data_IF_599658513799
#
_entry.id   IF_599658513799
#
_cell.length_a   1.000
_cell.length_b   1.000
_cell.length_c   1.000
_cell.angle_alpha   90.00
_cell.angle_beta   90.00
_cell.angle_gamma   90.00
#
_symmetry.space_group_name_H-M   'P 1'
#
loop_
_entity.id
_entity.type
_entity.pdbx_description
1 polymer ?
#
# COMPACT_ATOMS: atom_id res chain seq x y z
N UNK A 1 -15.83 -26.34 20.12
CA UNK A 1 -15.08 -25.34 18.92
C UNK A 1 -13.51 -24.59 20.14
N UNK A 2 -12.75 -25.06 18.85
CA UNK A 2 -11.56 -24.17 20.28
C UNK A 2 -10.93 -23.43 19.60
N UNK A 3 -11.24 -21.85 19.74
CA UNK A 3 -10.39 -20.81 19.57
C UNK A 3 -8.68 -21.07 19.74
N UNK A 4 -8.32 -20.97 18.63
CA UNK A 4 -7.26 -20.64 18.29
C UNK A 4 -7.19 -19.47 18.43
N UNK A 5 -6.18 -18.94 19.55
CA UNK A 5 -5.67 -18.23 19.59
C UNK A 5 -4.32 -17.98 19.13
N UNK A 6 -4.18 -17.19 18.18
CA UNK A 6 -2.69 -17.13 17.85
C UNK A 6 -1.54 -16.90 18.46
N UNK A 7 -0.38 -17.53 18.66
CA UNK A 7 0.04 -16.51 19.42
C UNK A 7 0.63 -14.77 18.94
N UNK A 8 0.81 -13.36 19.52
CA UNK A 8 0.57 -12.31 19.03
C UNK A 8 2.71 -12.93 19.52
N UNK A 9 2.89 -12.64 17.81
CA UNK A 9 4.30 -12.69 18.09
C UNK A 9 5.24 -11.11 18.57
N UNK A 10 5.34 -11.84 20.05
CA UNK A 10 6.46 -10.37 20.19
C UNK A 10 7.94 -10.83 20.11
N UNK A 11 8.16 -10.07 18.66
CA UNK A 11 9.63 -9.47 18.03
C UNK A 11 10.32 -8.23 18.22
N UNK A 12 11.18 -7.93 19.13
CA UNK A 12 10.75 -6.57 19.56
C UNK A 12 11.88 -5.65 18.51
N UNK A 13 12.00 -6.34 17.16
CA UNK A 13 12.13 -6.17 15.78
C UNK A 13 11.05 -6.10 15.00
N UNK A 14 9.98 -6.60 15.24
CA UNK A 14 8.77 -6.22 14.54
C UNK A 14 7.94 -5.38 14.38
N UNK A 15 8.43 -4.19 15.40
CA UNK A 15 7.13 -3.40 15.87
C UNK A 15 7.30 -2.45 14.40
N UNK A 16 7.98 -2.30 13.70
CA UNK A 16 8.01 -1.05 12.26
C UNK A 16 7.56 -1.89 11.34
N UNK A 17 7.73 -3.38 11.35
CA UNK A 17 7.82 -4.43 10.09
C UNK A 17 6.08 -3.98 9.52
N UNK A 18 5.23 -4.47 10.24
CA UNK A 18 3.76 -4.03 9.25
C UNK A 18 4.36 -2.48 8.49
N UNK A 19 4.59 -1.33 8.77
CA UNK A 19 4.89 -0.38 7.70
C UNK A 19 5.54 -0.54 7.02
N UNK A 20 6.95 -1.32 7.09
CA UNK A 20 8.03 -1.55 6.21
C UNK A 20 7.23 -2.64 5.45
N UNK A 21 6.47 -3.53 5.12
CA UNK A 21 5.81 -4.39 4.20
C UNK A 21 4.58 -3.34 3.83
N UNK A 22 4.01 -2.85 3.95
CA UNK A 22 3.24 -1.89 3.65
C UNK A 22 3.27 -0.97 2.49
N UNK A 23 4.69 -0.08 3.00
CA UNK A 23 5.57 0.70 1.56
C UNK A 23 6.35 -0.33 1.00
N UNK A 24 6.87 -1.48 1.28
CA UNK A 24 7.22 -2.57 0.28
C UNK A 24 6.28 -2.81 -0.80
N UNK A 25 5.26 -3.49 -0.34
CA UNK A 25 3.79 -3.96 -1.23
C UNK A 25 3.63 -2.70 -2.46
N UNK A 26 3.32 -1.73 -1.65
CA UNK A 26 2.74 -0.42 -2.58
C UNK A 26 4.13 0.32 -3.56
N UNK A 27 5.15 -0.41 -3.31
CA UNK A 27 6.21 0.07 -3.97
C UNK A 27 6.87 1.46 -3.82
N UNK A 28 6.67 2.15 -2.26
CA UNK A 28 6.92 3.00 -2.34
C UNK A 28 8.41 2.61 -1.04
N UNK A 29 8.78 1.66 -0.55
CA UNK A 29 10.18 1.50 -0.07
C UNK A 29 11.19 1.58 -0.82
N UNK A 30 11.81 2.34 -0.01
CA UNK A 30 13.46 2.81 -0.68
C UNK A 30 14.18 1.42 -0.31
N UNK A 31 15.35 1.70 -1.24
CA UNK A 31 16.74 0.80 -1.11
C UNK A 31 17.05 0.22 0.06
N UNK A 32 16.97 1.20 0.74
CA UNK A 32 17.63 0.63 2.28
C UNK A 32 16.75 0.00 3.08
N UNK A 33 15.52 0.31 3.04
CA UNK A 33 14.13 -0.43 3.49
C UNK A 33 13.94 -1.55 3.03
N UNK A 34 14.26 -2.09 1.98
CA UNK A 34 14.28 -2.91 1.34
C UNK A 34 15.26 -4.16 1.87
N UNK A 35 16.08 -3.50 1.89
CA UNK A 35 17.55 -4.33 2.71
C UNK A 35 16.78 -4.71 3.78
N UNK A 36 16.65 -3.93 4.51
CA UNK A 36 16.66 -3.99 6.47
C UNK A 36 15.30 -5.14 6.19
N UNK A 37 14.09 -4.81 5.52
CA UNK A 37 13.08 -5.66 5.21
C UNK A 37 13.49 -7.35 4.95
N UNK A 38 14.21 -7.42 4.01
CA UNK A 38 14.75 -8.57 3.26
C UNK A 38 16.02 -9.32 4.40
N UNK A 39 16.42 -8.49 5.25
CA UNK A 39 17.34 -9.78 6.70
C UNK A 39 15.85 -9.73 7.64
N UNK A 40 15.12 -8.63 7.82
CA UNK A 40 14.38 -8.95 8.94
C UNK A 40 13.22 -10.59 8.39
N UNK A 41 13.27 -10.55 7.42
CA UNK A 41 12.19 -11.82 7.17
C UNK A 41 13.24 -13.13 6.89
N UNK A 42 14.31 -12.78 6.26
CA UNK A 42 15.30 -13.90 6.40
C UNK A 42 15.48 -14.72 7.92
N UNK A 43 15.94 -13.96 8.82
CA UNK A 43 16.17 -14.25 10.19
C UNK A 43 14.65 -14.87 11.01
N UNK A 44 13.34 -14.16 10.75
CA UNK A 44 12.47 -14.43 11.34
C UNK A 44 10.82 -14.81 10.36
N UNK A 45 10.95 -16.21 10.58
CA UNK A 45 9.90 -17.16 10.18
C UNK A 45 8.54 -16.69 10.01
N UNK A 46 8.32 -15.92 10.97
CA UNK A 46 6.34 -15.85 11.07
C UNK A 46 6.53 -14.21 10.87
N UNK A 47 7.19 -13.45 10.36
CA UNK A 47 7.42 -12.20 9.72
C UNK A 47 7.50 -12.31 7.64
N UNK A 48 8.08 -13.31 7.61
CA UNK A 48 8.51 -13.94 6.64
C UNK A 48 6.82 -14.48 5.90
N UNK A 49 6.20 -15.23 6.97
CA UNK A 49 4.92 -15.98 6.45
C UNK A 49 3.69 -14.79 6.30
N UNK A 50 3.91 -13.69 7.23
CA UNK A 50 3.01 -12.82 7.41
C UNK A 50 3.19 -11.75 5.93
N UNK A 51 4.36 -11.39 5.44
CA UNK A 51 4.85 -11.03 4.35
C UNK A 51 4.65 -11.65 2.91
N UNK A 52 4.51 -12.80 3.14
CA UNK A 52 4.06 -13.40 1.65
C UNK A 52 2.26 -13.71 1.91
N UNK A 53 1.80 -13.76 3.09
CA UNK A 53 0.42 -13.86 3.31
C UNK A 53 -0.31 -12.09 2.60
N UNK A 54 0.23 -11.46 3.26
CA UNK A 54 0.35 -9.91 2.37
C UNK A 54 0.53 -10.13 0.74
N UNK A 55 1.07 -10.27 0.13
CA UNK A 55 1.33 -10.56 -1.34
C UNK A 55 0.81 -11.53 -1.86
N UNK A 56 0.73 -12.40 -1.56
CA UNK A 56 -0.76 -13.01 -2.01
C UNK A 56 -1.80 -12.31 -2.17
N UNK A 57 -2.52 -11.54 -1.13
CA UNK A 57 -3.44 -10.84 -0.89
C UNK A 57 -3.71 -9.76 -2.21
N UNK A 58 -2.54 -9.14 -2.19
CA UNK A 58 -2.66 -7.98 -3.22
C UNK A 58 -1.79 -9.30 -4.50
N UNK A 59 -1.58 -9.73 -4.81
CA UNK A 59 -1.82 -10.65 -6.49
C UNK A 59 -3.32 -11.39 -6.40
N UNK A 60 -4.04 -11.84 -5.64
CA UNK A 60 -5.12 -12.07 -5.80
C UNK A 60 -6.12 -10.76 -5.95
N UNK A 61 -6.08 -9.40 -5.54
CA UNK A 61 -6.57 -8.34 -6.09
C UNK A 61 -6.52 -7.72 -7.33
N UNK A 62 -5.01 -8.34 -7.77
CA UNK A 62 -4.71 -7.65 -8.90
C UNK A 62 -5.47 -8.74 -10.42
N UNK A 63 -6.15 -9.76 -9.45
CA UNK A 63 -6.78 -10.64 -10.60
C UNK A 63 -7.88 -10.38 -11.18
N UNK A 64 -8.88 -9.42 -10.08
CA UNK A 64 -9.98 -8.82 -10.25
C UNK A 64 -10.21 -7.95 -11.10
N UNK A 65 -11.10 -8.47 -12.21
CA UNK A 65 -11.24 -7.28 -13.23
C UNK A 65 -11.63 -6.59 -13.31
N UNK A 66 -10.70 -5.24 -13.88
CA UNK A 66 -10.87 -4.02 -13.65
C UNK A 66 -12.41 -3.39 -14.11
N UNK A 67 -13.12 -2.71 -13.60
CA UNK A 67 -14.58 -2.58 -13.98
C UNK A 67 -14.01 -1.25 -14.90
N UNK A 68 -14.50 -1.02 -15.93
CA UNK A 68 -14.73 0.25 -16.53
C UNK A 68 -15.03 1.47 -15.85
N UNK A 69 -14.95 2.58 -15.72
CA UNK A 69 -15.11 3.56 -15.13
C UNK A 69 -16.53 4.12 -15.44
N UNK A 70 -17.65 4.57 -15.15
CA UNK A 70 -18.83 5.31 -16.19
C UNK A 70 -18.20 6.20 -17.04
N UNK A 71 -18.88 6.44 -18.21
CA UNK A 71 -18.66 7.57 -18.56
C UNK A 71 -19.02 8.77 -17.85
N UNK A 72 -19.86 8.62 -17.38
CA UNK A 72 -20.61 9.91 -17.00
C UNK A 72 -20.17 10.69 -14.79
N UNK A 73 -19.27 9.39 -14.60
CA UNK A 73 -18.33 9.87 -13.48
C UNK A 73 -17.04 10.25 -14.19
N UNK A 74 -15.93 9.75 -15.03
CA UNK A 74 -14.98 9.81 -15.39
C UNK A 74 -14.87 11.69 -16.55
N UNK A 75 -16.41 12.08 -16.94
CA UNK A 75 -16.62 12.85 -17.38
C UNK A 75 -16.54 14.32 -16.49
N UNK A 76 -17.25 13.89 -14.88
CA UNK A 76 -17.25 14.55 -14.06
C UNK A 76 -15.91 15.22 -13.32
N UNK A 77 -15.17 13.81 -13.44
CA UNK A 77 -13.92 13.91 -12.39
C UNK A 77 -13.23 15.04 -13.32
N UNK A 78 -13.24 14.87 -15.02
CA UNK A 78 -12.48 15.65 -15.74
C UNK A 78 -12.88 17.29 -16.06
N UNK A 79 -13.75 17.92 -15.45
CA UNK A 79 -14.64 18.83 -15.63
C UNK A 79 -14.29 19.45 -13.79
N UNK A 80 -14.29 18.51 -12.70
CA UNK A 80 -13.55 18.86 -11.61
C UNK A 80 -12.13 19.47 -11.31
N UNK A 81 -11.37 18.82 -12.32
CA UNK A 81 -9.74 18.68 -11.76
C UNK A 81 -9.54 19.87 -13.02
N UNK A 82 -10.37 20.18 -14.08
CA UNK A 82 -10.20 21.18 -14.58
C UNK A 82 -10.28 22.21 -14.22
N UNK A 83 -11.42 22.86 -13.40
CA UNK A 83 -11.40 23.71 -12.03
C UNK A 83 -10.80 23.95 -11.13
N UNK A 84 -10.07 22.96 -10.28
CA UNK A 84 -9.04 23.20 -9.92
C UNK A 84 -7.69 23.72 -10.49
N UNK A 85 -7.46 23.28 -11.55
CA UNK A 85 -6.23 23.46 -12.04
C UNK A 85 -6.27 24.76 -12.80
N UNK A 86 -7.87 25.48 -13.03
CA UNK A 86 -7.83 26.58 -13.27
C UNK A 86 -7.78 27.70 -12.07
N UNK A 87 -8.61 27.64 -11.45
CA UNK A 87 -8.51 27.99 -9.93
C UNK A 87 -7.38 28.00 -9.12
N UNK A 88 -6.16 27.42 -9.55
CA UNK A 88 -4.52 27.53 -8.66
C UNK A 88 -3.85 28.69 -9.93
N UNK A 89 -4.35 28.74 -11.40
CA UNK A 89 -3.26 28.88 -12.02
C UNK A 89 -3.77 30.83 -12.18
N UNK A 90 -5.05 31.06 -11.44
CA UNK A 90 -5.55 32.72 -11.44
C UNK A 90 -4.27 33.12 -10.15
N UNK A 91 -4.13 32.33 -8.94
CA UNK A 91 -4.02 33.23 -7.85
C UNK A 91 -2.18 33.29 -8.25
N UNK A 92 -1.73 32.65 -9.03
CA UNK A 92 -0.38 33.12 -9.72
C UNK A 92 -0.17 33.92 -10.62
N UNK A 93 -0.95 34.64 -11.15
CA UNK A 93 -0.89 35.79 -11.83
C UNK A 93 -1.69 36.85 -11.29
N UNK A 94 -1.48 37.28 -10.14
CA UNK A 94 -1.98 38.53 -9.53
C UNK A 94 -0.87 38.45 -7.98
N UNK A 95 0.57 37.73 -7.97
CA UNK A 95 1.76 38.04 -7.58
C UNK A 95 2.66 38.41 -8.18
#
# INVERSE_FOLDING_TARGET
>A
MRERAEPVHECHECAELLEWAAAYLDGEASAELRSELMVHVHDCAVCARMLRSLQRMVEVFHLIPHQEVPAHVHEQLWIAIRHELDSVRDEDEEA
#
